data_IF_644982306382
#
_entry.id   IF_644982306382
#
_cell.length_a   1.000
_cell.length_b   1.000
_cell.length_c   1.000
_cell.angle_alpha   90.00
_cell.angle_beta   90.00
_cell.angle_gamma   90.00
#
_symmetry.space_group_name_H-M   'P 1'
#
loop_
_entity.id
_entity.type
_entity.pdbx_description
1 polymer ?
#
# COMPACT_ATOMS: atom_id res chain seq x y z
N UNK A 1 15.01 20.26 9.61
CA UNK A 1 14.26 19.48 9.14
C UNK A 1 13.48 20.74 8.54
N UNK A 2 13.47 21.12 7.16
CA UNK A 2 12.00 22.09 7.03
C UNK A 2 10.55 21.73 7.22
N UNK A 3 9.98 22.65 8.11
CA UNK A 3 8.50 22.38 8.38
C UNK A 3 7.79 21.19 6.88
N UNK A 4 8.26 21.24 5.60
CA UNK A 4 7.45 21.00 4.59
C UNK A 4 7.36 19.43 4.39
N UNK A 5 8.40 19.08 5.05
CA UNK A 5 8.50 17.68 4.89
C UNK A 5 8.00 16.61 5.52
N UNK A 6 7.23 16.85 6.68
CA UNK A 6 5.95 16.36 7.26
C UNK A 6 4.86 16.42 6.76
N UNK A 7 4.33 17.62 5.98
CA UNK A 7 3.23 18.27 5.66
C UNK A 7 2.31 16.87 4.86
N UNK A 8 2.91 16.17 3.89
CA UNK A 8 2.77 15.36 3.34
C UNK A 8 1.50 13.91 3.81
N UNK A 9 2.54 13.63 5.08
CA UNK A 9 2.03 12.57 5.53
C UNK A 9 0.81 12.79 6.49
N UNK A 10 0.89 13.83 7.06
CA UNK A 10 -0.70 14.66 7.82
C UNK A 10 -2.05 13.82 7.25
N UNK A 11 -2.45 13.62 6.12
CA UNK A 11 -3.70 13.40 5.70
C UNK A 11 -4.31 11.54 6.35
N UNK A 12 -2.83 10.74 5.73
CA UNK A 12 -3.05 9.68 6.29
C UNK A 12 -2.31 9.18 7.92
N UNK A 13 -1.60 10.40 8.65
CA UNK A 13 -1.72 9.90 9.76
C UNK A 13 -2.97 10.29 10.67
N UNK A 14 -3.84 11.38 10.11
CA UNK A 14 -4.98 11.59 10.46
C UNK A 14 -5.92 10.80 10.27
N UNK A 15 -5.88 10.07 9.11
CA UNK A 15 -6.87 8.76 8.71
C UNK A 15 -6.66 7.59 9.65
N UNK A 16 -5.41 7.40 9.90
CA UNK A 16 -4.62 5.93 10.56
C UNK A 16 -5.32 6.20 12.19
N UNK A 17 -5.44 8.27 12.63
CA UNK A 17 -6.18 8.28 14.06
C UNK A 17 -7.45 7.79 14.62
N UNK A 18 -8.09 8.28 12.98
CA UNK A 18 -9.81 8.00 13.15
C UNK A 18 -10.17 6.40 13.01
N UNK A 19 -9.34 6.04 12.13
CA UNK A 19 -9.81 4.17 11.57
C UNK A 19 -9.18 3.11 12.83
N UNK A 20 -10.17 2.50 12.99
CA UNK A 20 -10.23 1.41 13.84
C UNK A 20 -8.37 0.35 13.46
N UNK A 21 -7.98 -0.05 14.82
CA UNK A 21 -6.34 -0.69 14.66
C UNK A 21 -6.94 -2.27 13.51
N UNK A 22 -8.15 -2.67 13.58
CA UNK A 22 -8.76 -3.92 12.99
C UNK A 22 -8.62 -3.51 11.63
N UNK A 23 -8.89 -2.75 10.58
CA UNK A 23 -8.76 -1.96 9.61
C UNK A 23 -7.59 -1.91 8.91
N UNK A 24 -8.21 -2.16 7.78
CA UNK A 24 -7.54 -1.29 6.25
C UNK A 24 -7.32 0.18 5.86
N UNK A 25 -6.23 0.72 5.59
CA UNK A 25 -6.62 2.06 4.86
C UNK A 25 -5.73 1.73 3.59
N UNK A 26 -6.40 2.02 2.66
CA UNK A 26 -5.80 2.32 1.20
C UNK A 26 -5.14 3.88 1.36
N UNK A 27 -4.32 3.99 0.65
CA UNK A 27 -3.06 5.20 0.07
C UNK A 27 -2.71 5.23 -1.30
N UNK A 28 -3.96 6.53 -2.07
CA UNK A 28 -3.35 6.50 -3.88
C UNK A 28 -2.35 7.19 -3.23
N UNK A 29 -0.78 7.28 -3.99
CA UNK A 29 -0.05 8.15 -4.45
C UNK A 29 0.05 8.31 -6.02
N UNK A 30 0.00 9.63 -6.50
CA UNK A 30 -0.04 9.70 -7.23
C UNK A 30 1.34 8.98 -8.47
N UNK A 31 2.27 8.77 -7.57
CA UNK A 31 3.58 8.74 -8.31
C UNK A 31 4.21 7.63 -7.83
N UNK A 32 5.06 6.17 -8.45
CA UNK A 32 5.67 5.13 -8.25
C UNK A 32 6.92 5.34 -7.68
N UNK A 33 6.93 5.74 -6.16
CA UNK A 33 7.96 6.48 -5.21
C UNK A 33 8.15 5.26 -4.03
N UNK A 34 8.62 4.22 -3.63
CA UNK A 34 9.17 3.09 -3.13
C UNK A 34 9.65 3.64 -1.93
N UNK A 35 10.57 5.01 -1.85
CA UNK A 35 11.14 5.65 -0.84
C UNK A 35 9.80 6.32 -0.27
N UNK A 36 8.97 6.72 -0.88
CA UNK A 36 7.63 7.31 0.27
C UNK A 36 6.88 6.32 0.59
N UNK A 37 6.60 5.14 0.24
CA UNK A 37 6.24 4.30 1.38
C UNK A 37 6.90 3.53 2.41
N UNK A 38 7.78 3.57 2.22
CA UNK A 38 9.28 3.57 3.15
C UNK A 38 9.12 4.12 4.33
N UNK A 39 9.05 5.61 4.27
CA UNK A 39 8.98 6.60 5.39
C UNK A 39 7.60 6.47 5.78
N UNK A 40 6.16 6.34 4.97
CA UNK A 40 5.09 6.23 5.72
C UNK A 40 5.10 5.03 6.75
N UNK A 41 5.75 3.57 6.16
CA UNK A 41 5.57 3.09 7.16
C UNK A 41 6.71 2.89 8.30
N UNK A 42 8.19 3.76 8.26
CA UNK A 42 8.74 4.43 9.43
C UNK A 42 7.65 5.06 10.53
N UNK A 43 7.38 5.99 9.79
CA UNK A 43 6.47 7.13 11.19
C UNK A 43 5.17 6.89 11.04
N UNK A 44 4.49 5.62 10.99
CA UNK A 44 3.35 5.39 10.96
C UNK A 44 3.39 4.07 11.98
N UNK A 45 4.72 3.72 12.42
CA UNK A 45 5.03 2.41 13.28
C UNK A 45 5.07 1.29 12.71
N UNK A 46 5.02 0.74 11.42
CA UNK A 46 4.54 -0.25 10.77
C UNK A 46 5.33 -1.04 10.01
N UNK A 47 5.38 -2.66 9.89
CA UNK A 47 5.98 -3.11 9.51
C UNK A 47 6.13 -3.08 7.96
N UNK A 48 6.68 -2.35 6.71
CA UNK A 48 7.17 -2.65 5.83
C UNK A 48 7.37 -3.98 4.96
N UNK A 49 6.22 -4.51 4.26
CA UNK A 49 6.12 -5.76 3.77
C UNK A 49 6.15 -5.64 2.15
N UNK A 50 7.33 -5.95 1.18
CA UNK A 50 7.06 -5.85 -0.26
C UNK A 50 6.59 -7.42 -0.62
N UNK A 51 5.73 -7.25 -1.56
CA UNK A 51 5.01 -8.52 -1.96
C UNK A 51 6.26 -8.82 -3.03
N UNK A 52 6.20 -8.31 -3.91
CA UNK A 52 6.71 -8.32 -5.12
C UNK A 52 8.67 -9.53 -4.54
N UNK A 53 9.23 -8.37 -3.46
CA UNK A 53 10.84 -8.80 -3.00
C UNK A 53 10.96 -9.44 -2.03
N UNK A 54 9.53 -10.08 -1.68
CA UNK A 54 9.52 -11.06 -0.61
C UNK A 54 8.65 -12.33 -0.88
N UNK A 55 7.44 -12.32 -1.32
CA UNK A 55 7.02 -13.69 -2.10
C UNK A 55 7.15 -13.61 -3.60
N UNK A 56 6.77 -12.82 -4.66
CA UNK A 56 7.20 -13.31 -5.89
C UNK A 56 8.43 -13.47 -6.33
N UNK A 57 9.34 -12.72 -5.97
CA UNK A 57 10.63 -13.57 -5.96
C UNK A 57 11.48 -14.86 -5.28
N UNK A 58 10.43 -15.16 -4.88
CA UNK A 58 10.64 -16.83 -4.03
C UNK A 58 9.83 -17.57 -5.08
N UNK A 59 9.17 -17.71 -5.47
CA UNK A 59 8.26 -18.10 -6.37
C UNK A 59 9.07 -18.15 -7.75
N UNK A 60 9.88 -17.32 -8.47
CA UNK A 60 10.31 -17.34 -9.46
C UNK A 60 9.54 -17.12 -10.43
N UNK A 61 9.85 -18.05 -11.56
CA UNK A 61 9.26 -18.72 -12.84
C UNK A 61 7.72 -18.31 -12.61
N UNK A 62 7.31 -19.21 -11.52
CA UNK A 62 5.78 -19.60 -10.81
C UNK A 62 5.07 -18.19 -10.88
N UNK A 63 5.76 -16.93 -10.85
CA UNK A 63 5.24 -15.60 -10.31
C UNK A 63 3.40 -15.95 -11.31
N UNK A 64 3.57 -16.24 -12.82
CA UNK A 64 2.72 -15.90 -13.32
C UNK A 64 1.31 -16.77 -13.21
N UNK A 65 1.77 -17.78 -12.38
CA UNK A 65 0.33 -18.58 -11.73
C UNK A 65 -0.26 -18.45 -9.97
N UNK A 66 0.46 -17.39 -9.35
CA UNK A 66 0.12 -16.59 -8.25
C UNK A 66 -1.10 -15.98 -8.26
N UNK A 67 -2.34 -16.41 -7.66
CA UNK A 67 -3.59 -15.95 -7.83
C UNK A 67 -3.54 -15.13 -6.54
N UNK A 68 -4.76 -14.15 -6.42
CA UNK A 68 -4.92 -13.22 -5.54
C UNK A 68 -5.31 -14.16 -4.47
N UNK A 69 -5.70 -14.90 -4.12
CA UNK A 69 -6.37 -15.52 -3.07
C UNK A 69 -4.75 -16.21 -2.38
N UNK A 70 -3.27 -16.41 -3.08
CA UNK A 70 -2.03 -16.53 -2.22
C UNK A 70 -1.73 -15.33 -1.89
N UNK A 71 -2.05 -14.43 -2.79
CA UNK A 71 -1.33 -13.25 -2.30
C UNK A 71 -2.13 -12.50 -0.91
N UNK A 72 -3.35 -12.79 -0.69
CA UNK A 72 -4.51 -12.76 0.45
C UNK A 72 -3.72 -13.69 1.55
N UNK A 73 -4.07 -14.83 1.37
CA UNK A 73 -3.15 -15.53 2.44
C UNK A 73 -1.99 -15.38 2.84
N UNK A 74 -1.26 -14.88 2.11
CA UNK A 74 0.38 -13.98 2.65
C UNK A 74 0.21 -12.74 3.48
N UNK A 75 -0.64 -12.03 2.97
CA UNK A 75 -0.98 -10.61 3.75
C UNK A 75 -1.36 -11.39 4.82
N UNK A 76 -2.22 -11.96 5.20
CA UNK A 76 -3.24 -12.35 6.37
C UNK A 76 -2.42 -13.09 7.04
N UNK A 77 -0.61 -13.32 7.05
CA UNK A 77 -0.14 -13.77 7.73
C UNK A 77 1.18 -12.65 8.28
N UNK A 78 1.24 -11.60 7.18
CA UNK A 78 2.15 -11.10 7.71
C UNK A 78 1.43 -9.85 8.67
N UNK A 79 0.30 -9.53 8.00
CA UNK A 79 -0.60 -8.39 9.27
C UNK A 79 -1.05 -9.28 10.38
N UNK A 80 -1.36 -10.70 10.86
CA UNK A 80 -1.23 -11.40 12.40
C UNK A 80 -0.03 -10.95 13.13
N UNK A 81 1.17 -10.95 12.31
CA UNK A 81 2.38 -10.70 13.32
C UNK A 81 2.42 -9.49 13.43
N UNK A 82 1.67 -8.33 12.58
CA UNK A 82 2.30 -6.87 13.42
C UNK A 82 1.43 -5.94 12.43
N UNK A 83 1.09 -4.69 12.54
CA UNK A 83 1.09 -3.65 11.73
C UNK A 83 1.75 -3.31 11.28
N UNK A 84 0.98 -3.47 9.39
CA UNK A 84 1.57 -3.71 8.24
C UNK A 84 1.32 -2.82 6.63
N UNK A 85 2.35 -2.09 6.45
CA UNK A 85 2.08 -1.59 5.11
C UNK A 85 3.04 -2.56 3.96
N UNK A 86 1.20 -3.04 3.04
CA UNK A 86 2.08 -4.21 2.50
C UNK A 86 1.58 -3.21 0.92
N UNK A 87 3.42 -3.15 0.56
CA UNK A 87 3.66 -2.66 -0.90
C UNK A 87 3.74 -3.72 -2.13
N UNK A 88 3.28 -3.19 -3.39
CA UNK A 88 3.37 -3.70 -4.67
C UNK A 88 2.59 -4.61 -4.64
N UNK A 89 1.29 -5.18 -3.86
CA UNK A 89 0.19 -5.74 -4.29
C UNK A 89 -0.41 -5.14 -5.86
N UNK A 90 -0.22 -4.44 -6.00
CA UNK A 90 -0.20 -3.71 -7.57
C UNK A 90 0.33 -5.00 -9.04
N UNK A 91 1.56 -5.00 -8.66
CA UNK A 91 2.18 -6.42 -9.28
C UNK A 91 1.09 -7.92 -9.96
N UNK A 92 0.68 -7.78 -9.11
CA UNK A 92 -0.24 -9.03 -8.92
C UNK A 92 -1.77 -8.33 -9.42
N UNK A 93 -2.07 -7.74 -9.34
CA UNK A 93 -3.83 -7.28 -9.42
C UNK A 93 -3.33 -6.47 -11.01
N UNK A 94 -2.35 -6.08 -11.21
CA UNK A 94 -2.69 -5.76 -13.07
C UNK A 94 -2.67 -6.61 -13.84
N UNK A 95 -2.10 -8.10 -13.49
CA UNK A 95 -2.84 -9.50 -14.41
C UNK A 95 -4.00 -9.67 -14.13
N UNK A 96 -4.85 -9.07 -13.55
CA UNK A 96 -6.42 -8.94 -13.25
C UNK A 96 -7.19 -8.47 -14.13
N UNK A 97 -8.35 -8.73 -14.43
CA UNK A 97 -9.15 -7.93 -14.87
C UNK A 97 -9.63 -6.94 -14.12
N UNK A 98 -10.62 -5.59 -14.26
CA UNK A 98 -11.02 -4.71 -13.02
C UNK A 98 -12.10 -5.18 -12.44
N UNK A 99 -12.78 -6.57 -12.65
CA UNK A 99 -14.01 -6.98 -11.90
C UNK A 99 -13.31 -7.90 -10.83
N UNK A 100 -12.44 -8.51 -10.34
CA UNK A 100 -11.16 -9.16 -10.19
C UNK A 100 -10.84 -7.94 -8.80
N UNK A 101 -10.09 -7.19 -9.11
CA UNK A 101 -9.54 -5.96 -8.83
C UNK A 101 -10.47 -5.73 -7.49
N UNK A 102 -11.63 -5.15 -8.17
CA UNK A 102 -12.83 -4.64 -7.57
C UNK A 102 -13.41 -5.43 -6.14
N UNK A 103 -13.49 -6.70 -6.74
CA UNK A 103 -13.93 -7.77 -5.70
C UNK A 103 -12.93 -7.85 -4.40
N UNK A 104 -11.49 -7.54 -4.60
CA UNK A 104 -10.35 -7.65 -3.73
C UNK A 104 -10.51 -6.36 -3.20
N UNK A 105 -10.55 -5.09 -3.38
CA UNK A 105 -10.62 -4.21 -2.64
C UNK A 105 -11.66 -4.23 -1.95
N UNK A 106 -12.74 -4.32 -2.20
CA UNK A 106 -14.16 -4.35 -1.72
C UNK A 106 -14.13 -5.34 -0.39
N UNK A 107 -13.31 -6.70 -0.32
CA UNK A 107 -12.62 -7.34 0.34
C UNK A 107 -11.74 -7.21 1.78
N UNK A 108 -11.05 -6.31 1.35
CA UNK A 108 -10.18 -5.51 2.01
C UNK A 108 -10.64 -4.87 3.13
N UNK A 109 -12.00 -3.98 2.36
CA UNK A 109 -12.85 -2.86 3.55
C UNK A 109 -13.75 -3.80 4.73
N UNK A 110 -14.01 -4.51 4.26
CA UNK A 110 -15.21 -5.42 4.72
C UNK A 110 -14.73 -6.52 5.97
N UNK A 111 -13.02 -6.53 6.02
CA UNK A 111 -12.53 -7.76 6.27
C UNK A 111 -12.29 -6.43 7.77
N UNK A 112 -11.83 -8.06 8.93
CA UNK A 112 -11.32 -7.31 10.23
C UNK A 112 -10.11 -7.65 10.60
N UNK A 113 -9.19 -7.64 10.39
CA UNK A 113 -7.68 -7.73 10.85
C UNK A 113 -7.37 -8.02 12.07
N UNK A 114 -6.29 -8.59 12.31
CA UNK A 114 -5.62 -8.64 13.51
C UNK A 114 -4.70 -7.60 13.73
N UNK A 115 -4.16 -6.66 12.84
CA UNK A 115 -3.52 -5.61 13.32
C UNK A 115 -3.73 -4.79 12.03
N UNK A 116 -3.43 -3.51 12.47
CA UNK A 116 -3.54 -2.64 11.43
C UNK A 116 -3.38 -3.03 9.58
N UNK A 117 -3.44 -2.83 8.49
CA UNK A 117 -3.15 -2.96 7.39
C UNK A 117 -3.18 -1.18 6.87
N UNK A 118 -2.11 -1.17 5.72
CA UNK A 118 -1.70 -0.21 5.05
C UNK A 118 -1.67 -0.55 3.68
N UNK A 119 -2.16 -0.38 2.72
CA UNK A 119 -1.70 -0.66 1.08
C UNK A 119 -1.86 0.82 0.08
N UNK A 120 -0.51 0.62 -0.05
CA UNK A 120 -0.23 2.15 -0.82
C UNK A 120 -0.56 1.58 -2.38
N UNK A 121 -1.35 2.21 -3.18
CA UNK A 121 -1.61 2.20 -4.52
C UNK A 121 -0.83 3.32 -5.56
N UNK A 122 -0.66 2.97 -6.89
CA UNK A 122 0.25 3.78 -7.45
C UNK A 122 -0.76 4.09 -8.95
N UNK A 123 -1.58 2.53 -9.28
CA UNK A 123 -1.71 2.75 -10.93
C UNK A 123 -3.68 2.45 -10.78
N UNK A 124 -4.28 1.70 -9.62
CA UNK A 124 -5.72 1.64 -9.00
C UNK A 124 -6.25 2.53 -8.24
N UNK A 125 -5.08 3.06 -7.55
CA UNK A 125 -6.17 4.44 -6.57
C UNK A 125 -7.37 5.27 -7.13
N UNK A 126 -7.56 5.19 -8.46
CA UNK A 126 -8.89 5.95 -9.14
C UNK A 126 -10.25 5.09 -9.05
N UNK A 127 -9.84 3.43 -9.07
CA UNK A 127 -10.72 2.33 -8.86
C UNK A 127 -11.42 2.32 -7.40
N UNK A 128 -10.90 2.74 -6.37
CA UNK A 128 -10.98 2.53 -4.93
C UNK A 128 -12.63 3.82 -5.16
N UNK A 129 -13.80 3.19 -5.05
CA UNK A 129 -14.65 3.66 -4.29
C UNK A 129 -14.91 4.00 -3.12
N UNK A 130 -15.20 5.31 -3.01
CA UNK A 130 -14.90 5.89 -1.06
C UNK A 130 -16.02 5.90 -0.21
N UNK A 131 -17.04 4.96 -0.72
CA UNK A 131 -17.48 3.87 0.24
C UNK A 131 -16.96 2.16 1.00
N UNK A 132 -16.05 1.83 -0.31
CA UNK A 132 -16.25 0.71 -0.26
C UNK A 132 -15.04 0.10 1.56
N UNK A 133 -13.93 1.35 1.33
CA UNK A 133 -12.80 0.71 2.00
C UNK A 133 -12.26 2.61 2.24
N UNK A 134 -11.82 2.41 3.64
CA UNK A 134 -11.39 3.90 3.87
C UNK A 134 -10.14 4.20 3.28
N UNK A 135 -9.92 5.32 2.69
CA UNK A 135 -8.85 5.40 1.50
C UNK A 135 -8.37 7.15 2.02
N UNK A 136 -7.25 7.51 1.49
CA UNK A 136 -6.57 8.86 1.67
C UNK A 136 -6.08 8.81 0.04
N UNK A 137 -6.18 9.69 -1.00
CA UNK A 137 -5.90 10.35 -2.15
C UNK A 137 -4.98 11.22 -1.80
N UNK A 138 -3.42 11.31 -1.94
CA UNK A 138 -1.91 11.85 -1.87
C UNK A 138 -2.23 13.18 -2.45
N UNK A 139 -2.00 14.49 -2.74
CA UNK A 139 -1.53 15.58 -3.60
C UNK A 139 -0.57 15.68 -3.77
N UNK A 140 -0.26 15.31 -5.42
CA UNK A 140 1.19 15.20 -6.08
C UNK A 140 2.05 16.60 -6.00
N UNK A 141 1.19 17.55 -5.56
CA UNK A 141 2.21 18.88 -5.16
C UNK A 141 2.62 18.69 -3.66
N UNK A 142 2.13 17.85 -2.71
CA UNK A 142 2.02 18.38 -1.54
C UNK A 142 3.18 17.27 -1.28
N UNK A 143 3.70 16.40 -2.34
CA UNK A 143 5.22 15.09 -2.03
C UNK A 143 6.35 15.38 -2.00
N UNK A 144 7.45 15.25 -1.25
CA UNK A 144 8.57 15.58 -1.26
C UNK A 144 9.25 15.62 -2.85
N UNK A 145 9.92 16.31 -3.16
CA UNK A 145 10.99 16.33 -4.54
C UNK A 145 12.20 15.43 -4.52
N UNK A 146 11.79 14.74 -5.63
CA UNK A 146 12.85 13.66 -5.80
C UNK A 146 14.59 14.23 -5.91
N UNK A 147 15.29 14.34 -4.92
CA UNK A 147 16.70 14.41 -4.82
C UNK A 147 17.01 13.98 -6.01
N UNK A 148 17.95 14.87 -7.23
CA UNK A 148 18.79 14.44 -8.27
C UNK A 148 19.26 13.43 -8.32
N UNK A 149 19.96 12.62 -6.83
CA UNK A 149 20.55 11.80 -6.73
C UNK A 149 20.01 9.97 -6.38
N UNK A 150 18.86 10.39 -6.17
CA UNK A 150 17.65 9.44 -5.72
C UNK A 150 17.16 9.25 -7.46
N UNK A 151 17.15 9.72 -8.13
CA UNK A 151 16.86 9.54 -9.78
C UNK A 151 17.46 8.60 -10.45
N UNK A 152 19.31 8.73 -9.97
CA UNK A 152 20.36 7.85 -10.74
C UNK A 152 20.51 6.88 -10.15
N UNK A 153 19.61 6.60 -9.29
CA UNK A 153 19.94 5.15 -9.03
C UNK A 153 19.24 4.48 -8.72
N UNK A 154 17.70 4.92 -8.98
CA UNK A 154 17.27 3.74 -9.40
C UNK A 154 15.98 3.74 -10.83
N UNK A 155 17.17 4.54 -11.96
CA UNK A 155 16.92 4.40 -13.34
C UNK A 155 17.90 3.07 -13.71
#
# INVERSE_FOLDING_TARGET
>A
MTETEQSWLTPVTEALQTLPESRCLVVDIPVYRPDLARQLAAEAGLVFRDFRAEYLKLVGSAAEHVSIEAMDAWLVDCVAEAPTLFHNAEALLACHPPERRAEWFGSLGERTWPNRLVVPLYLFGSEIDGGQIASVALDYQALPEQGLVSRLLHS
#
